data_IF_812100906176
#
_entry.id   IF_812100906176
#
_cell.length_a   1.000
_cell.length_b   1.000
_cell.length_c   1.000
_cell.angle_alpha   90.00
_cell.angle_beta   90.00
_cell.angle_gamma   90.00
#
_symmetry.space_group_name_H-M   'P 1'
#
loop_
_entity.id
_entity.type
_entity.pdbx_description
1 polymer ?
#
# COMPACT_ATOMS: atom_id res chain seq x y z
N UNK A 1 -15.34 -52.24 7.56
CA UNK A 1 -14.31 -51.61 8.46
C UNK A 1 -13.87 -50.53 7.84
N UNK A 2 -15.46 -49.07 7.89
CA UNK A 2 -14.86 -47.92 7.76
C UNK A 2 -13.99 -47.23 8.34
N UNK A 3 -13.17 -46.39 8.31
CA UNK A 3 -12.38 -45.76 9.15
C UNK A 3 -12.71 -44.72 8.60
N UNK A 4 -13.33 -44.08 9.74
CA UNK A 4 -13.87 -42.60 9.87
C UNK A 4 -12.10 -41.87 10.20
N UNK A 5 -11.41 -41.62 8.87
CA UNK A 5 -10.56 -41.03 9.00
C UNK A 5 -10.71 -39.51 9.52
N UNK A 6 -10.99 -38.99 10.59
CA UNK A 6 -10.72 -37.63 11.23
C UNK A 6 -10.23 -36.63 10.06
N UNK A 7 -10.80 -36.17 9.24
CA UNK A 7 -10.18 -35.44 7.76
C UNK A 7 -9.73 -34.14 8.73
N UNK A 8 -8.60 -33.48 9.10
CA UNK A 8 -8.37 -32.29 9.58
C UNK A 8 -7.96 -31.32 8.21
N UNK A 9 -8.44 -30.14 8.62
CA UNK A 9 -7.94 -29.17 8.03
C UNK A 9 -6.93 -28.13 8.03
N UNK A 10 -5.85 -28.20 6.75
CA UNK A 10 -4.45 -27.26 7.27
C UNK A 10 -4.62 -25.98 6.51
N UNK A 11 -4.22 -25.14 6.95
CA UNK A 11 -4.51 -23.21 5.97
C UNK A 11 -3.12 -23.00 6.13
N UNK A 12 -2.66 -22.92 4.89
CA UNK A 12 -1.19 -22.75 4.45
C UNK A 12 -1.31 -21.79 3.77
N UNK A 13 -0.12 -20.59 3.86
CA UNK A 13 -0.41 -19.60 2.76
C UNK A 13 0.90 -19.78 1.16
N UNK A 14 0.45 -19.63 0.38
CA UNK A 14 0.88 -19.44 -0.75
C UNK A 14 0.56 -18.61 -1.57
N UNK A 15 2.16 -18.16 -1.98
CA UNK A 15 2.08 -16.31 -2.35
C UNK A 15 1.10 -15.35 -2.31
N UNK A 16 1.18 -15.17 -1.03
CA UNK A 16 0.25 -14.32 -0.21
C UNK A 16 -1.16 -14.85 -0.26
N UNK A 17 -1.82 -15.63 -0.62
CA UNK A 17 -2.79 -16.36 -0.57
C UNK A 17 -3.18 -17.38 -0.20
N UNK A 18 -4.16 -17.45 1.57
CA UNK A 18 -4.39 -18.75 1.88
C UNK A 18 -5.46 -19.94 1.11
N UNK A 19 -5.21 -20.95 1.29
CA UNK A 19 -5.38 -21.99 0.51
C UNK A 19 -5.57 -23.14 1.79
N UNK A 20 -6.79 -23.91 1.93
CA UNK A 20 -6.84 -25.33 2.47
C UNK A 20 -6.41 -26.27 1.87
N UNK A 21 -5.91 -27.09 3.06
CA UNK A 21 -5.69 -28.51 2.13
C UNK A 21 -6.34 -29.69 3.17
N UNK A 22 -7.51 -30.58 2.46
CA UNK A 22 -8.47 -31.02 2.99
C UNK A 22 -7.41 -32.55 3.03
N UNK A 23 -8.28 -33.30 3.95
CA UNK A 23 -7.92 -34.53 4.84
C UNK A 23 -6.39 -34.97 4.97
N UNK A 24 -5.76 -33.89 5.68
CA UNK A 24 -4.74 -34.07 6.51
C UNK A 24 -4.95 -34.21 7.60
N UNK A 25 -3.92 -35.77 7.66
CA UNK A 25 -3.50 -36.81 9.48
C UNK A 25 -2.93 -35.89 9.78
N UNK A 26 -2.29 -36.58 11.22
CA UNK A 26 -0.98 -37.27 11.84
C UNK A 26 0.05 -37.44 11.47
N UNK A 27 -0.50 -38.78 10.43
CA UNK A 27 0.54 -39.27 9.51
C UNK A 27 1.01 -38.63 8.42
N UNK A 28 0.09 -37.69 7.74
CA UNK A 28 0.87 -37.03 6.60
C UNK A 28 1.67 -35.96 6.89
N UNK A 29 2.84 -36.34 5.36
CA UNK A 29 4.10 -35.57 6.01
C UNK A 29 4.19 -34.47 5.15
N UNK A 30 4.97 -33.13 5.37
CA UNK A 30 5.19 -32.17 5.23
C UNK A 30 5.50 -32.09 3.73
N UNK A 31 6.38 -33.55 3.58
CA UNK A 31 6.46 -33.69 1.58
C UNK A 31 4.83 -34.35 0.93
N UNK A 32 4.12 -34.60 1.35
CA UNK A 32 2.87 -34.97 0.88
C UNK A 32 1.84 -33.58 0.49
N UNK A 33 1.73 -32.96 1.74
CA UNK A 33 1.24 -32.01 1.77
C UNK A 33 2.16 -30.98 0.43
N UNK A 34 3.30 -30.73 0.77
CA UNK A 34 3.62 -29.73 -0.57
C UNK A 34 4.13 -30.34 -1.72
N UNK A 35 4.25 -31.45 -2.31
CA UNK A 35 3.72 -31.92 -3.29
C UNK A 35 2.37 -31.65 -3.76
N UNK A 36 1.19 -32.35 -2.67
CA UNK A 36 -0.11 -31.98 -3.25
C UNK A 36 -0.31 -29.98 -3.71
N UNK A 37 -0.02 -29.32 -2.74
CA UNK A 37 0.21 -27.91 -2.55
C UNK A 37 0.76 -27.45 -4.63
N UNK A 38 1.83 -27.91 -4.24
CA UNK A 38 2.62 -27.85 -5.75
C UNK A 38 1.71 -27.93 -6.99
N UNK A 39 1.29 -29.43 -6.89
CA UNK A 39 0.89 -29.82 -7.97
C UNK A 39 -0.40 -28.93 -8.31
N UNK A 40 -1.77 -28.55 -7.20
CA UNK A 40 -2.56 -27.70 -7.34
C UNK A 40 -2.05 -26.33 -7.72
N UNK A 41 -0.79 -25.93 -7.41
CA UNK A 41 -0.53 -24.52 -7.98
C UNK A 41 -0.02 -24.72 -9.42
N UNK A 42 0.08 -25.88 -9.89
CA UNK A 42 0.64 -26.03 -11.39
C UNK A 42 2.28 -25.85 -11.37
N UNK A 43 2.90 -25.62 -10.11
CA UNK A 43 4.14 -24.98 -9.99
C UNK A 43 5.17 -26.44 -9.48
N UNK A 44 6.26 -26.55 -10.50
CA UNK A 44 7.11 -27.82 -10.30
C UNK A 44 8.15 -26.99 -9.54
N UNK A 45 9.14 -27.52 -8.55
CA UNK A 45 10.30 -27.33 -7.76
C UNK A 45 10.76 -27.75 -6.71
N UNK A 46 11.35 -26.91 -6.52
CA UNK A 46 11.71 -27.20 -4.81
C UNK A 46 11.02 -26.50 -3.86
N UNK A 47 10.49 -27.16 -2.62
CA UNK A 47 9.69 -26.21 -2.01
C UNK A 47 9.95 -26.87 -0.07
N UNK A 48 9.25 -25.24 0.74
CA UNK A 48 9.37 -26.05 1.94
C UNK A 48 8.53 -25.50 2.88
N UNK A 49 8.03 -26.46 3.58
CA UNK A 49 6.50 -25.67 4.70
C UNK A 49 7.45 -24.85 5.95
N UNK A 50 7.37 -23.68 5.80
CA UNK A 50 7.17 -23.20 6.99
C UNK A 50 6.49 -22.99 8.11
N UNK A 51 6.55 -23.58 9.15
CA UNK A 51 5.50 -22.80 10.22
C UNK A 51 6.17 -21.43 11.02
N UNK A 52 5.08 -20.39 10.91
CA UNK A 52 5.74 -19.14 11.71
C UNK A 52 4.57 -19.00 12.65
N UNK A 53 5.17 -18.60 13.98
CA UNK A 53 4.27 -18.49 14.81
C UNK A 53 5.41 -16.87 15.84
N UNK A 54 4.55 -15.76 15.79
CA UNK A 54 4.44 -14.37 16.18
C UNK A 54 5.59 -13.82 15.40
N UNK A 55 7.11 -14.00 15.67
CA UNK A 55 7.93 -13.34 15.16
C UNK A 55 9.21 -14.63 15.15
N UNK A 56 9.26 -15.76 15.48
CA UNK A 56 9.52 -16.77 15.04
C UNK A 56 8.81 -17.75 13.87
N UNK A 57 9.80 -18.05 12.67
CA UNK A 57 9.85 -19.09 11.36
C UNK A 57 10.60 -20.25 11.57
N UNK A 58 10.25 -21.45 11.74
CA UNK A 58 10.62 -22.70 11.51
C UNK A 58 10.42 -23.21 10.46
N UNK A 59 11.58 -23.85 9.96
CA UNK A 59 11.07 -25.05 8.66
C UNK A 59 11.09 -25.79 8.76
N UNK A 60 9.92 -26.90 8.30
CA UNK A 60 9.72 -28.29 8.57
C UNK A 60 10.53 -28.93 7.80
N UNK A 61 11.30 -30.10 8.20
CA UNK A 61 11.64 -31.26 7.53
C UNK A 61 10.44 -31.87 6.64
N UNK A 62 11.19 -33.04 5.74
CA UNK A 62 10.14 -33.25 4.51
C UNK A 62 9.88 -34.23 5.36
N UNK A 63 10.24 -34.89 6.28
CA UNK A 63 9.50 -36.67 7.18
C UNK A 63 8.95 -35.80 8.24
N UNK A 64 8.36 -34.76 8.43
CA UNK A 64 7.90 -33.90 9.95
C UNK A 64 6.67 -33.61 9.50
N UNK A 65 5.65 -34.27 10.24
CA UNK A 65 3.85 -33.99 10.49
C UNK A 65 3.68 -32.96 10.88
N UNK A 66 2.75 -31.86 9.86
CA UNK A 66 2.67 -30.76 10.32
C UNK A 66 1.78 -30.02 11.23
N UNK A 67 0.59 -31.04 11.54
CA UNK A 67 -0.29 -31.26 12.41
C UNK A 67 0.38 -31.87 13.86
N UNK A 68 1.60 -32.90 13.80
CA UNK A 68 2.24 -32.97 14.89
C UNK A 68 2.77 -31.62 15.25
N UNK A 69 3.99 -30.94 14.07
CA UNK A 69 4.54 -30.08 14.22
C UNK A 69 3.58 -28.82 15.06
N UNK A 70 2.12 -28.45 14.47
CA UNK A 70 1.40 -27.71 15.57
C UNK A 70 1.26 -27.92 16.94
N UNK A 71 0.58 -29.40 17.26
CA UNK A 71 0.40 -30.11 18.53
C UNK A 71 2.03 -29.20 19.41
N UNK A 72 3.00 -29.25 18.88
CA UNK A 72 4.24 -29.21 19.44
C UNK A 72 4.15 -28.00 20.05
N UNK A 73 3.62 -26.40 19.42
CA UNK A 73 3.02 -25.27 19.86
C UNK A 73 2.34 -25.23 20.98
N UNK A 74 1.50 -26.47 21.26
CA UNK A 74 0.65 -26.33 22.89
C UNK A 74 -0.70 -25.39 22.41
N UNK A 75 -0.38 -24.42 23.44
CA UNK A 75 -1.47 -23.49 23.97
C UNK A 75 -1.47 -22.63 22.43
N UNK A 76 -0.20 -22.25 21.76
CA UNK A 76 -0.41 -21.42 20.28
C UNK A 76 -0.78 -22.16 19.37
N UNK A 77 -1.07 -23.33 19.32
CA UNK A 77 -1.40 -24.04 18.10
C UNK A 77 -2.42 -23.52 17.37
N UNK A 78 -3.39 -22.47 17.62
CA UNK A 78 -4.26 -22.12 16.61
C UNK A 78 -3.52 -20.13 15.86
N UNK A 79 -2.38 -20.00 16.98
CA UNK A 79 -1.87 -18.89 15.70
C UNK A 79 -0.73 -19.28 15.43
N UNK A 80 -0.72 -20.66 14.88
CA UNK A 80 0.17 -20.90 13.76
C UNK A 80 -0.10 -21.18 12.53
N UNK A 81 0.96 -20.12 11.88
CA UNK A 81 0.19 -20.05 10.52
C UNK A 81 1.88 -20.92 9.37
N UNK A 82 1.28 -21.81 8.83
CA UNK A 82 1.77 -22.72 7.63
C UNK A 82 1.67 -21.69 6.64
N UNK A 83 2.96 -21.65 5.32
CA UNK A 83 3.93 -21.12 4.72
C UNK A 83 4.40 -21.44 3.78
N UNK A 84 4.05 -22.23 2.45
CA UNK A 84 5.00 -22.97 1.51
C UNK A 84 5.61 -21.38 1.03
N UNK A 85 7.13 -22.02 0.73
CA UNK A 85 7.93 -21.27 0.64
C UNK A 85 8.89 -22.07 -0.74
N UNK A 86 9.56 -21.13 -1.61
CA UNK A 86 10.10 -21.84 -2.66
C UNK A 86 11.33 -21.95 -2.53
N UNK A 87 12.21 -22.57 -2.25
CA UNK A 87 13.46 -22.53 -2.18
C UNK A 87 14.78 -23.35 -3.71
N UNK A 88 13.82 -23.24 -5.05
CA UNK A 88 14.97 -23.27 -6.24
C UNK A 88 14.11 -22.99 -7.12
N UNK A 89 14.93 -22.88 -8.37
CA UNK A 89 14.62 -22.35 -9.15
C UNK A 89 13.06 -23.37 -9.91
N UNK A 90 12.47 -22.83 -10.45
CA UNK A 90 11.33 -23.02 -11.50
C UNK A 90 11.61 -23.77 -12.60
N UNK A 91 11.65 -25.10 -13.29
CA UNK A 91 11.51 -25.08 -14.68
C UNK A 91 10.32 -24.58 -15.87
N UNK A 92 9.81 -24.18 -15.10
CA UNK A 92 8.62 -23.38 -15.72
C UNK A 92 8.63 -21.81 -15.56
N UNK A 93 9.14 -20.94 -16.57
CA UNK A 93 9.80 -19.87 -16.78
C UNK A 93 8.35 -18.61 -16.58
N UNK A 94 9.09 -17.97 -15.64
CA UNK A 94 8.61 -16.50 -15.28
C UNK A 94 8.99 -16.06 -14.36
N UNK A 95 9.36 -14.54 -14.04
CA UNK A 95 10.16 -14.16 -12.69
C UNK A 95 9.18 -13.45 -11.84
N UNK A 96 9.21 -14.13 -10.68
CA UNK A 96 8.65 -13.28 -9.47
C UNK A 96 9.97 -12.76 -8.07
N UNK A 97 9.89 -11.82 -8.20
CA UNK A 97 11.22 -11.32 -7.02
C UNK A 97 11.06 -12.04 -5.63
N UNK A 98 12.37 -12.51 -5.43
CA UNK A 98 12.83 -12.65 -4.08
C UNK A 98 14.17 -12.63 -4.41
N UNK A 99 14.96 -11.53 -3.69
CA UNK A 99 15.99 -11.30 -3.34
C UNK A 99 16.45 -12.12 -2.45
N UNK A 100 16.77 -13.50 -3.13
CA UNK A 100 17.65 -14.24 -1.80
C UNK A 100 18.75 -14.82 -2.83
N UNK A 101 19.68 -14.66 -2.84
CA UNK A 101 21.16 -14.98 -3.56
C UNK A 101 20.68 -16.87 -2.68
N UNK A 102 20.90 -18.00 -3.05
CA UNK A 102 20.93 -19.12 -2.71
C UNK A 102 22.08 -19.17 -1.38
N UNK A 103 22.03 -19.69 -0.40
CA UNK A 103 23.11 -20.28 0.23
C UNK A 103 24.03 -20.59 -0.42
N UNK A 104 25.20 -19.99 -0.52
CA UNK A 104 26.56 -20.44 -1.68
C UNK A 104 26.62 -21.60 -0.98
N UNK A 105 26.41 -22.88 -1.64
CA UNK A 105 26.48 -24.47 -1.23
C UNK A 105 28.55 -23.74 -1.69
N UNK A 106 29.32 -24.09 -0.80
CA UNK A 106 30.78 -24.02 -0.39
C UNK A 106 31.46 -24.79 -1.35
N UNK A 107 31.86 -24.95 -2.26
CA UNK A 107 32.54 -25.42 -3.06
C UNK A 107 33.67 -25.78 -2.39
N UNK A 108 33.91 -25.60 -1.36
CA UNK A 108 34.89 -26.12 -0.12
C UNK A 108 35.60 -27.78 -0.08
N UNK A 109 34.59 -28.44 -0.62
CA UNK A 109 35.16 -29.75 -0.71
C UNK A 109 34.94 -30.72 -2.06
N UNK A 110 34.88 -29.52 -3.15
CA UNK A 110 35.14 -30.06 -4.16
C UNK A 110 36.23 -30.16 -4.77
N UNK A 111 37.56 -29.60 -4.26
CA UNK A 111 38.50 -29.50 -5.18
C UNK A 111 39.85 -30.42 -4.42
N UNK A 112 39.62 -31.50 -3.99
CA UNK A 112 40.29 -32.57 -3.84
C UNK A 112 41.21 -33.17 -4.67
N UNK A 113 42.22 -33.33 -4.88
CA UNK A 113 42.80 -34.24 -6.34
C UNK A 113 41.57 -35.42 -5.82
N UNK A 114 42.04 -36.33 -7.15
CA UNK A 114 40.81 -37.33 -7.38
C UNK A 114 41.86 -38.40 -6.25
N UNK A 115 41.69 -39.19 -5.32
CA UNK A 115 42.35 -40.16 -4.48
C UNK A 115 42.25 -41.39 -5.75
N UNK A 116 43.49 -41.41 -6.47
CA UNK A 116 43.41 -42.79 -7.16
C UNK A 116 42.70 -43.99 -6.81
N UNK A 117 41.93 -44.70 -7.49
CA UNK A 117 40.82 -45.43 -6.87
C UNK A 117 41.65 -46.29 -6.04
N UNK A 118 40.70 -47.10 -4.69
CA UNK A 118 41.11 -47.86 -4.02
C UNK A 118 40.48 -49.04 -4.65
N UNK A 119 41.30 -50.12 -5.13
CA UNK A 119 41.09 -51.73 -5.45
C UNK A 119 40.33 -51.94 -4.59
N UNK A 120 39.48 -53.05 -4.73
CA UNK A 120 38.14 -53.48 -3.83
C UNK A 120 38.80 -54.90 -3.07
N UNK A 121 39.62 -54.69 -2.07
CA UNK A 121 40.14 -56.13 -1.66
C UNK A 121 41.71 -55.85 -0.31
N UNK A 122 41.31 -54.87 0.54
CA UNK A 122 41.41 -55.18 1.86
C UNK A 122 40.69 -54.18 2.90
N UNK A 123 40.77 -54.64 4.03
CA UNK A 123 40.32 -54.22 5.23
C UNK A 123 40.82 -52.62 6.08
N UNK A 124 40.22 -51.99 6.64
CA UNK A 124 40.33 -50.59 6.63
C UNK A 124 41.04 -50.32 8.06
N UNK A 125 42.27 -50.00 8.17
CA UNK A 125 43.26 -49.71 8.73
C UNK A 125 43.02 -48.62 9.68
N UNK A 126 42.81 -48.77 10.94
CA UNK A 126 42.55 -47.50 11.88
C UNK A 126 43.56 -46.13 11.06
N UNK A 127 43.36 -45.28 11.22
CA UNK A 127 44.16 -44.15 11.15
C UNK A 127 44.84 -43.66 12.46
N UNK A 128 46.02 -44.37 12.95
CA UNK A 128 47.20 -43.47 13.44
C UNK A 128 47.32 -42.21 14.01
N UNK A 129 46.88 -42.13 15.51
CA UNK A 129 46.76 -40.92 15.78
C UNK A 129 48.58 -40.08 16.01
N UNK A 130 48.46 -39.14 15.55
CA UNK A 130 49.82 -38.68 15.88
C UNK A 130 49.91 -38.15 17.09
N UNK A 131 50.42 -38.93 17.44
CA UNK A 131 51.34 -38.74 19.11
C UNK A 131 52.87 -37.75 18.99
N UNK A 132 52.58 -36.32 19.58
CA UNK A 132 53.58 -35.72 19.79
C UNK A 132 54.40 -36.06 20.88
N UNK A 133 55.68 -35.63 20.62
CA UNK A 133 56.70 -36.71 21.48
C UNK A 133 57.20 -35.77 22.90
N UNK A 134 56.80 -36.64 23.56
CA UNK A 134 57.95 -36.04 25.18
C UNK A 134 59.37 -36.84 25.39
N UNK A 135 60.39 -36.50 25.20
CA UNK A 135 61.37 -37.34 25.41
C UNK A 135 61.80 -38.23 26.65
N UNK A 136 62.07 -39.07 27.51
CA UNK A 136 62.07 -39.60 28.89
C UNK A 136 63.39 -40.05 28.72
N UNK A 137 64.26 -39.96 29.04
CA UNK A 137 65.53 -40.24 30.18
C UNK A 137 65.65 -41.66 29.72
N UNK A 138 67.37 -41.67 29.06
CA UNK A 138 67.86 -42.96 29.48
C UNK A 138 67.70 -43.77 31.13
N UNK A 139 67.75 -45.21 30.90
CA UNK A 139 68.85 -45.51 31.61
C UNK A 139 69.73 -47.32 30.87
N UNK A 140 70.68 -46.87 31.12
CA UNK A 140 72.44 -47.75 30.92
C UNK A 140 72.03 -49.61 30.57
N UNK A 141 73.14 -49.68 30.10
CA UNK A 141 72.99 -51.03 29.08
C UNK A 141 73.17 -51.90 29.95
N UNK A 142 73.03 -53.42 29.69
CA UNK A 142 73.28 -54.89 30.05
C UNK A 142 73.64 -55.39 28.99
N UNK A 143 75.02 -55.96 29.13
CA UNK A 143 75.53 -57.27 27.61
C UNK A 143 75.97 -58.18 28.87
N UNK A 144 75.41 -59.67 28.94
CA UNK A 144 76.48 -60.35 27.85
C UNK A 144 75.49 -61.71 27.01
N UNK A 145 75.48 -62.39 25.98
CA UNK A 145 76.94 -63.22 25.47
C UNK A 145 76.08 -63.48 24.16
N UNK A 146 77.64 -64.20 23.46
CA UNK A 146 77.14 -64.29 21.40
C UNK A 146 76.92 -65.45 21.79
N UNK A 147 75.76 -66.20 20.54
CA UNK A 147 76.17 -67.17 19.99
C UNK A 147 75.45 -66.79 18.62
N UNK A 148 76.66 -67.15 17.56
CA UNK A 148 76.14 -67.42 16.04
C UNK A 148 75.38 -66.42 14.91
N UNK A 149 76.54 -65.58 14.35
CA UNK A 149 76.65 -65.31 13.17
C UNK A 149 75.60 -66.46 12.47
N UNK A 150 74.42 -66.42 11.81
CA UNK A 150 73.66 -66.75 10.86
C UNK A 150 72.34 -65.52 10.79
N UNK A 151 72.25 -64.26 10.85
CA UNK A 151 71.36 -63.74 10.44
C UNK A 151 70.46 -63.72 9.21
N UNK A 152 69.72 -64.11 8.65
CA UNK A 152 69.25 -63.86 6.70
C UNK A 152 69.27 -62.52 6.78
N UNK A 153 70.42 -62.54 5.47
CA UNK A 153 70.91 -60.56 5.29
C UNK A 153 69.32 -60.35 5.09
N UNK A 154 69.17 -59.12 5.63
CA UNK A 154 67.65 -58.74 5.60
C UNK A 154 67.51 -58.45 4.11
N UNK A 155 66.54 -58.87 3.07
CA UNK A 155 66.08 -58.21 1.81
C UNK A 155 66.47 -56.93 1.79
N UNK A 156 67.46 -56.55 1.55
CA UNK A 156 68.13 -54.95 1.29
C UNK A 156 67.37 -54.75 -0.11
N UNK A 157 67.55 -55.60 -1.05
CA UNK A 157 65.91 -55.44 -2.17
C UNK A 157 64.82 -55.13 -1.71
N UNK A 158 64.20 -55.40 -1.03
CA UNK A 158 63.01 -55.23 -0.72
C UNK A 158 62.76 -53.98 0.22
N UNK A 159 63.56 -53.85 0.83
CA UNK A 159 63.92 -52.44 1.78
C UNK A 159 63.74 -51.37 0.82
N UNK A 160 65.11 -51.50 -0.14
CA UNK A 160 65.33 -50.33 -1.55
C UNK A 160 63.82 -50.18 -2.49
N UNK A 161 62.93 -51.40 -2.49
CA UNK A 161 61.97 -50.77 -3.15
C UNK A 161 61.06 -50.46 -2.41
N UNK A 162 60.71 -50.84 -0.89
CA UNK A 162 59.86 -50.54 -0.11
C UNK A 162 60.29 -48.26 -0.06
N UNK A 163 61.47 -48.28 0.26
CA UNK A 163 62.10 -46.89 0.09
C UNK A 163 61.54 -46.04 -1.05
N UNK A 164 61.93 -46.70 -2.51
CA UNK A 164 62.01 -46.50 -3.69
C UNK A 164 59.93 -45.91 -4.11
N UNK A 165 59.41 -46.64 -2.79
CA UNK A 165 57.93 -46.82 -3.45
C UNK A 165 57.21 -45.37 -2.42
N UNK A 166 57.67 -45.10 -1.47
CA UNK A 166 57.59 -43.89 -0.45
C UNK A 166 58.25 -42.64 -0.84
N UNK A 167 59.51 -42.64 -1.83
CA UNK A 167 59.91 -41.96 -2.59
C UNK A 167 58.85 -41.46 -3.48
N UNK A 168 58.17 -42.15 -4.34
CA UNK A 168 57.36 -41.83 -5.28
C UNK A 168 56.04 -41.37 -4.61
N UNK A 169 55.47 -42.45 -3.93
CA UNK A 169 54.54 -41.44 -3.42
C UNK A 169 54.95 -39.46 -2.40
N UNK A 170 55.89 -39.84 -1.73
CA UNK A 170 56.38 -38.10 -1.35
C UNK A 170 56.12 -37.28 -2.28
N UNK A 171 57.09 -37.73 -3.74
CA UNK A 171 57.21 -37.08 -4.87
C UNK A 171 55.58 -36.54 -5.41
N UNK A 172 54.81 -37.07 -4.96
CA UNK A 172 53.63 -37.25 -5.45
C UNK A 172 52.74 -36.05 -4.62
N UNK A 173 53.41 -36.20 -3.31
CA UNK A 173 52.50 -35.32 -1.97
C UNK A 173 52.78 -34.15 -2.33
N UNK A 174 54.09 -34.22 -2.16
CA UNK A 174 54.84 -32.50 -2.82
C UNK A 174 54.53 -32.09 -4.76
N UNK A 175 54.00 -32.78 -5.24
CA UNK A 175 53.73 -32.93 -6.70
C UNK A 175 52.46 -31.86 -6.10
N UNK A 176 51.79 -32.26 -5.11
CA UNK A 176 50.26 -30.88 -5.13
C UNK A 176 50.42 -29.48 -4.49
N UNK A 177 51.87 -29.43 -3.73
CA UNK A 177 52.09 -28.28 -3.00
C UNK A 177 51.78 -26.90 -3.79
N UNK A 178 51.93 -26.74 -5.00
CA UNK A 178 51.50 -25.71 -5.58
C UNK A 178 50.38 -25.47 -6.05
N UNK A 179 49.41 -26.87 -6.23
CA UNK A 179 47.61 -26.78 -5.88
C UNK A 179 47.02 -25.98 -4.84
N UNK A 180 47.72 -26.44 -3.44
CA UNK A 180 47.13 -26.32 -2.26
C UNK A 180 47.71 -25.01 -1.83
N UNK A 181 48.99 -24.19 -2.51
CA UNK A 181 49.53 -22.98 -1.98
C UNK A 181 48.63 -21.82 -2.70
N UNK A 182 47.99 -22.03 -3.99
CA UNK A 182 47.07 -21.31 -4.96
C UNK A 182 45.60 -21.52 -4.50
N UNK A 183 45.24 -22.65 -3.63
CA UNK A 183 44.07 -22.64 -3.39
C UNK A 183 44.09 -21.89 -1.60
N UNK A 184 45.26 -22.10 -1.00
CA UNK A 184 45.22 -21.23 0.13
C UNK A 184 45.01 -20.03 0.00
N UNK A 185 45.53 -19.30 -0.99
CA UNK A 185 45.72 -17.94 -1.93
C UNK A 185 44.21 -16.89 -1.84
N UNK A 186 43.56 -18.35 -2.54
CA UNK A 186 41.83 -17.87 -2.94
C UNK A 186 41.20 -17.79 -2.11
N UNK A 187 41.87 -19.04 -0.74
CA UNK A 187 40.44 -18.84 0.15
C UNK A 187 41.01 -17.52 1.12
N UNK A 188 42.13 -17.16 1.32
CA UNK A 188 42.62 -16.00 1.47
C UNK A 188 42.24 -14.89 1.32
N UNK A 189 41.88 -14.68 0.03
CA UNK A 189 41.57 -13.50 -1.05
C UNK A 189 40.19 -13.58 -0.76
N UNK A 190 39.14 -14.50 -0.58
CA UNK A 190 37.64 -14.21 0.09
C UNK A 190 37.79 -13.85 1.01
N UNK A 191 38.54 -14.58 2.11
CA UNK A 191 38.14 -13.95 3.71
C UNK A 191 38.77 -12.47 3.65
N UNK A 192 39.39 -12.31 2.80
CA UNK A 192 39.60 -10.83 2.95
C UNK A 192 38.62 -9.72 2.07
N UNK A 193 37.91 -10.20 1.00
CA UNK A 193 36.46 -9.35 0.71
C UNK A 193 35.21 -9.91 1.90
N UNK A 194 35.31 -10.61 2.80
CA UNK A 194 34.16 -11.42 3.36
C UNK A 194 34.53 -10.02 4.28
N UNK A 195 35.98 -9.96 4.85
CA UNK A 195 35.81 -9.17 5.80
C UNK A 195 35.77 -7.68 5.31
N UNK A 196 35.90 -7.36 4.00
CA UNK A 196 35.74 -5.73 3.44
C UNK A 196 34.38 -5.95 3.70
N UNK A 197 34.06 -6.69 3.29
CA UNK A 197 31.96 -6.57 3.19
C UNK A 197 31.53 -6.40 4.84
N UNK A 198 31.92 -6.67 5.58
CA UNK A 198 31.50 -6.84 6.84
C UNK A 198 32.13 -5.77 7.57
N UNK A 199 33.08 -5.00 7.21
CA UNK A 199 33.62 -3.67 8.06
C UNK A 199 32.79 -2.72 7.19
N UNK A 200 32.41 -2.72 5.74
CA UNK A 200 31.51 -1.94 5.55
C UNK A 200 30.22 -1.39 5.71
N UNK A 201 29.55 -3.14 6.11
CA UNK A 201 28.12 -3.24 6.91
C UNK A 201 28.62 -2.50 7.78
N UNK A 202 29.34 -2.62 9.05
CA UNK A 202 30.14 -2.07 10.31
C UNK A 202 29.60 -0.59 10.23
N UNK A 203 30.12 -0.31 9.30
CA UNK A 203 30.49 1.56 9.08
C UNK A 203 29.40 1.70 8.74
N UNK A 204 28.60 1.25 7.84
CA UNK A 204 27.18 1.85 7.13
C UNK A 204 26.00 1.98 9.03
N UNK A 205 26.27 0.76 9.60
CA UNK A 205 25.45 1.09 10.70
C UNK A 205 25.81 1.82 11.74
N UNK A 206 27.46 2.44 11.69
CA UNK A 206 27.52 3.34 12.73
C UNK A 206 26.62 4.52 12.27
N UNK A 207 27.18 4.88 11.20
CA UNK A 207 26.35 6.28 10.28
C UNK A 207 25.20 5.91 10.22
N UNK A 208 23.93 4.76 10.41
CA UNK A 208 22.90 5.16 10.64
C UNK A 208 22.57 5.12 11.83
N UNK A 209 23.01 4.88 12.41
CA UNK A 209 23.33 4.94 14.37
C UNK A 209 23.30 6.40 14.80
N UNK A 210 24.78 6.82 14.27
CA UNK A 210 24.52 8.32 14.50
C UNK A 210 23.75 9.47 14.02
N UNK A 211 23.22 8.98 12.74
CA UNK A 211 21.84 9.34 12.16
C UNK A 211 21.08 9.79 13.13
N UNK A 212 19.93 8.60 13.94
CA UNK A 212 19.32 8.29 15.17
C UNK A 212 19.46 9.14 15.78
N UNK A 213 20.66 8.99 16.50
CA UNK A 213 21.32 9.93 17.56
C UNK A 213 21.34 11.19 17.46
N UNK A 214 21.42 11.73 16.28
CA UNK A 214 21.18 13.07 15.91
C UNK A 214 20.05 13.71 15.82
N UNK A 215 18.95 12.61 15.60
CA UNK A 215 17.58 13.00 15.41
C UNK A 215 16.65 13.21 16.48
N UNK A 216 17.47 12.03 17.89
CA UNK A 216 16.41 11.78 19.33
C UNK A 216 17.09 13.20 19.56
N UNK A 217 18.49 13.87 19.59
CA UNK A 217 18.95 14.81 20.21
C UNK A 217 18.30 16.54 19.34
N UNK A 218 17.57 16.30 18.37
CA UNK A 218 17.06 17.47 17.46
C UNK A 218 15.45 17.46 18.49
N UNK A 219 14.86 16.10 18.45
CA UNK A 219 13.63 15.86 19.17
C UNK A 219 13.66 16.11 20.76
N UNK A 220 14.85 15.72 21.23
CA UNK A 220 14.77 16.89 22.85
C UNK A 220 14.99 17.91 22.91
N UNK A 221 15.53 18.73 21.89
CA UNK A 221 15.88 20.04 21.97
C UNK A 221 14.51 20.77 21.37
N UNK A 222 13.66 20.47 20.61
CA UNK A 222 12.67 21.02 20.52
C UNK A 222 11.10 20.65 21.70
N UNK A 223 11.76 19.19 21.89
CA UNK A 223 10.49 19.03 23.53
C UNK A 223 10.75 20.53 24.62
N UNK A 224 11.93 20.19 24.43
CA UNK A 224 12.72 21.39 25.69
C UNK A 224 12.51 22.86 25.54
N UNK A 225 12.27 23.48 24.02
CA UNK A 225 11.92 25.03 23.30
C UNK A 225 10.32 24.50 23.53
N UNK A 226 9.25 23.77 23.51
CA UNK A 226 8.09 23.66 23.53
C UNK A 226 7.78 23.83 25.02
N UNK A 227 8.48 23.01 25.96
CA UNK A 227 8.06 23.20 27.35
C UNK A 227 8.57 24.61 28.19
N UNK A 228 10.06 25.09 27.40
CA UNK A 228 10.04 26.52 27.64
C UNK A 228 8.93 27.57 27.51
N UNK A 229 8.86 27.35 26.15
CA UNK A 229 7.16 28.33 25.28
C UNK A 229 5.76 28.15 25.95
N UNK A 230 5.42 26.75 26.63
CA UNK A 230 4.83 26.55 27.14
C UNK A 230 4.64 27.25 28.50
N UNK A 231 5.80 27.48 29.49
CA UNK A 231 6.00 27.69 30.80
C UNK A 231 6.42 29.20 30.78
N UNK A 232 6.78 29.83 29.49
CA UNK A 232 7.10 31.17 29.24
C UNK A 232 5.55 31.85 29.12
N UNK A 233 5.20 32.75 29.80
CA UNK A 233 3.94 33.72 30.22
C UNK A 233 4.68 34.52 29.16
N UNK A 234 4.18 34.36 27.83
CA UNK A 234 4.04 34.80 26.19
C UNK A 234 2.69 35.88 26.43
N UNK A 235 3.05 37.51 26.13
CA UNK A 235 2.17 38.23 26.35
C UNK A 235 0.35 37.69 25.68
N UNK A 236 -0.92 36.65 26.25
CA UNK A 236 -1.61 36.35 25.84
C UNK A 236 -2.39 37.49 25.49
N UNK A 237 -2.22 38.67 25.70
CA UNK A 237 -3.32 39.90 25.79
C UNK A 237 -3.74 40.40 24.13
N UNK A 238 -2.41 40.83 22.95
CA UNK A 238 -2.49 41.11 22.36
C UNK A 238 -3.02 40.19 21.11
N UNK A 239 -2.37 39.21 21.28
CA UNK A 239 -2.89 38.53 20.09
C UNK A 239 -4.54 37.88 20.07
N UNK A 240 -4.37 37.18 21.56
CA UNK A 240 -5.63 36.70 22.30
C UNK A 240 -6.68 37.97 21.88
N UNK A 241 -6.47 38.98 22.11
CA UNK A 241 -7.60 40.25 22.02
C UNK A 241 -8.15 40.52 20.48
N UNK A 242 -6.91 40.18 19.74
CA UNK A 242 -7.14 40.37 18.79
C UNK A 242 -8.00 39.55 18.27
N UNK A 243 -8.00 37.72 17.99
CA UNK A 243 -8.78 36.81 17.89
C UNK A 243 -10.05 37.20 18.49
N UNK A 244 -9.97 37.76 19.43
CA UNK A 244 -11.34 37.88 20.20
C UNK A 244 -12.23 38.70 19.41
N UNK A 245 -11.54 39.90 18.84
CA UNK A 245 -12.40 40.97 18.03
C UNK A 245 -12.68 40.34 17.28
N UNK A 246 -11.95 40.07 16.51
CA UNK A 246 -12.41 38.54 14.84
C UNK A 246 -13.34 38.49 14.92
N UNK A 247 -13.69 37.14 15.87
CA UNK A 247 -14.96 36.51 16.51
C UNK A 247 -15.97 37.12 16.63
N UNK A 248 -16.21 38.23 17.35
CA UNK A 248 -17.41 39.35 17.53
C UNK A 248 -17.52 40.11 16.35
N UNK A 249 -16.18 40.87 15.26
CA UNK A 249 -17.13 41.28 14.18
C UNK A 249 -17.44 39.77 13.34
N UNK A 250 -16.92 38.86 13.31
CA UNK A 250 -17.76 37.73 12.18
C UNK A 250 -19.03 37.50 13.19
N UNK A 251 -19.30 37.35 14.10
CA UNK A 251 -20.80 36.97 14.39
C UNK A 251 -21.86 38.34 14.90
N UNK A 252 -21.18 39.66 14.76
CA UNK A 252 -22.15 40.90 14.22
C UNK A 252 -22.46 40.45 12.61
N UNK A 253 -21.54 40.14 11.72
CA UNK A 253 -21.76 39.89 10.33
C UNK A 253 -22.46 38.94 9.98
N UNK A 254 -22.02 37.74 10.52
CA UNK A 254 -23.26 36.62 10.50
C UNK A 254 -25.07 37.14 10.96
N UNK A 255 -25.29 37.88 11.89
CA UNK A 255 -26.76 38.10 12.34
C UNK A 255 -26.96 39.22 11.30
N UNK A 256 -25.79 40.15 10.88
CA UNK A 256 -26.68 41.37 9.50
C UNK A 256 -27.23 40.49 8.07
N UNK A 257 -26.15 39.33 8.15
CA UNK A 257 -26.37 38.43 6.50
C UNK A 257 -27.77 37.95 7.27
N UNK A 258 -28.17 37.23 8.53
CA UNK A 258 -29.28 36.68 8.60
C UNK A 258 -30.43 37.40 8.17
N UNK A 259 -30.19 38.77 9.19
CA UNK A 259 -31.23 40.24 8.50
C UNK A 259 -31.14 40.43 7.25
N UNK A 260 -30.08 40.45 6.34
CA UNK A 260 -30.72 40.90 5.00
C UNK A 260 -31.53 39.33 4.40
N UNK A 261 -31.06 38.47 4.84
CA UNK A 261 -31.92 36.88 4.04
C UNK A 261 -32.91 37.12 4.59
N UNK A 262 -33.46 37.56 5.61
CA UNK A 262 -34.73 37.74 6.72
C UNK A 262 -35.69 39.20 5.09
N UNK A 263 -34.85 39.71 4.94
CA UNK A 263 -35.34 41.15 4.14
C UNK A 263 -35.70 40.97 2.58
N UNK A 264 -34.78 39.99 2.53
CA UNK A 264 -34.64 39.51 0.78
C UNK A 264 -36.04 38.53 0.98
N UNK A 265 -36.38 37.95 1.83
CA UNK A 265 -37.43 36.71 2.08
C UNK A 265 -38.53 37.25 1.59
N UNK A 266 -38.83 38.11 2.70
CA UNK A 266 -39.75 39.20 2.28
C UNK A 266 -40.10 39.69 1.44
N UNK A 267 -38.90 40.39 0.28
CA UNK A 267 -39.19 41.21 -0.93
C UNK A 267 -39.50 40.15 -1.80
N UNK A 268 -39.00 38.98 -1.83
CA UNK A 268 -39.40 37.80 -3.03
C UNK A 268 -40.73 37.20 -2.49
N UNK A 269 -41.23 37.01 -1.88
CA UNK A 269 -43.06 37.31 -1.43
C UNK A 269 -43.65 38.07 -1.65
N UNK A 270 -43.24 39.40 -1.62
CA UNK A 270 -43.98 40.36 -1.80
C UNK A 270 -44.44 40.15 -3.62
N UNK A 271 -43.01 40.38 -3.97
CA UNK A 271 -43.05 39.95 -5.46
C UNK A 271 -43.93 38.85 -6.30
N UNK A 272 -43.74 37.81 -5.74
CA UNK A 272 -44.67 36.62 -6.04
C UNK A 272 -46.28 36.77 -6.01
N UNK A 273 -46.47 37.51 -4.66
CA UNK A 273 -47.80 38.11 -4.51
C UNK A 273 -48.17 38.99 -5.78
N UNK A 274 -47.24 40.36 -6.07
CA UNK A 274 -48.08 41.16 -6.90
C UNK A 274 -47.60 40.04 -8.29
N UNK A 275 -46.67 39.51 -8.89
CA UNK A 275 -47.06 38.63 -9.98
C UNK A 275 -48.31 37.69 -9.90
N UNK A 276 -48.55 37.25 -9.14
CA UNK A 276 -50.01 36.33 -8.97
C UNK A 276 -51.39 37.79 -9.20
N UNK A 277 -51.08 38.75 -8.32
CA UNK A 277 -52.47 39.55 -8.72
C UNK A 277 -52.52 40.56 -10.01
N UNK A 278 -51.01 40.46 -10.82
CA UNK A 278 -50.84 41.04 -12.13
C UNK A 278 -51.39 39.90 -13.28
N UNK A 279 -51.07 38.58 -13.37
CA UNK A 279 -51.72 37.55 -13.28
C UNK A 279 -53.26 37.34 -13.71
N UNK A 280 -53.79 37.46 -12.79
CA UNK A 280 -55.42 37.61 -11.93
C UNK A 280 -55.66 38.76 -12.93
N UNK A 281 -55.44 39.74 -13.04
CA UNK A 281 -55.80 41.22 -13.40
C UNK A 281 -55.66 40.81 -15.60
N UNK A 282 -54.73 39.75 -15.55
CA UNK A 282 -54.02 39.67 -17.01
C UNK A 282 -55.41 39.01 -17.29
N UNK A 283 -56.00 37.39 -16.24
CA UNK A 283 -56.96 36.79 -16.87
C UNK A 283 -58.35 37.21 -17.07
N UNK A 284 -58.88 38.39 -15.80
CA UNK A 284 -60.11 39.65 -16.28
C UNK A 284 -59.85 40.13 -16.93
N UNK A 285 -59.18 40.75 -17.57
CA UNK A 285 -58.90 41.04 -18.84
C UNK A 285 -58.84 40.67 -20.26
N UNK A 286 -58.77 39.68 -20.28
CA UNK A 286 -59.07 38.07 -21.07
C UNK A 286 -60.50 38.34 -21.24
N UNK A 287 -61.12 37.93 -19.83
CA UNK A 287 -62.26 37.74 -19.72
C UNK A 287 -63.34 38.90 -20.38
N UNK A 288 -63.05 40.15 -20.07
CA UNK A 288 -63.57 40.91 -20.45
C UNK A 288 -63.67 41.44 -21.72
N UNK A 289 -62.41 40.51 -22.50
CA UNK A 289 -62.25 41.00 -23.82
C UNK A 289 -63.02 40.21 -24.42
N UNK A 290 -63.54 39.16 -24.39
CA UNK A 290 -64.03 37.78 -24.42
C UNK A 290 -65.47 38.17 -24.70
N UNK A 291 -66.12 39.01 -23.65
CA UNK A 291 -67.54 39.62 -23.47
C UNK A 291 -67.82 40.58 -24.57
N UNK A 292 -66.35 41.54 -24.42
CA UNK A 292 -66.74 42.47 -25.22
C UNK A 292 -66.38 42.16 -26.85
N UNK A 293 -66.02 41.00 -27.45
CA UNK A 293 -66.14 40.51 -28.65
C UNK A 293 -67.40 39.64 -28.63
N UNK A 294 -67.99 39.02 -27.68
CA UNK A 294 -69.21 38.72 -27.88
C UNK A 294 -70.00 39.87 -27.91
N UNK A 295 -70.19 40.96 -27.28
CA UNK A 295 -71.20 41.92 -27.14
C UNK A 295 -71.18 42.68 -28.96
N UNK A 296 -69.92 42.80 -29.44
CA UNK A 296 -69.70 43.25 -31.07
C UNK A 296 -70.23 42.29 -32.22
N UNK A 297 -69.95 41.09 -31.62
CA UNK A 297 -70.44 39.83 -32.45
C UNK A 297 -72.08 40.48 -32.84
N UNK A 298 -72.27 39.92 -31.10
CA UNK A 298 -74.24 40.65 -31.42
C UNK A 298 -74.54 41.75 -32.13
N UNK A 299 -73.87 42.50 -31.41
CA UNK A 299 -74.74 43.81 -32.83
C UNK A 299 -74.00 43.69 -34.25
N UNK A 300 -73.34 43.22 -34.60
CA UNK A 300 -72.78 42.66 -36.14
C UNK A 300 -73.81 42.28 -36.40
N UNK A 301 -74.22 41.39 -35.88
CA UNK A 301 -75.50 40.58 -35.91
C UNK A 301 -77.04 40.96 -36.36
N UNK A 302 -77.70 41.86 -34.87
CA UNK A 302 -78.62 42.64 -35.35
C UNK A 302 -78.57 43.69 -36.42
N UNK A 303 -76.96 44.18 -36.49
CA UNK A 303 -77.26 45.00 -37.72
C UNK A 303 -77.09 44.78 -38.90
N UNK A 304 -76.78 43.21 -39.04
CA UNK A 304 -77.09 42.65 -40.47
C UNK A 304 -78.31 42.06 -40.41
N UNK A 305 -78.99 41.36 -40.07
CA UNK A 305 -80.32 41.27 -39.54
C UNK A 305 -81.50 41.80 -39.97
N UNK A 306 -81.45 43.31 -39.95
CA UNK A 306 -82.23 44.25 -40.36
C UNK A 306 -82.41 44.82 -42.00
N UNK A 307 -82.45 43.95 -42.59
CA UNK A 307 -82.43 43.96 -44.13
C UNK A 307 -83.81 42.97 -45.01
N UNK A 308 -85.03 43.69 -44.53
CA UNK A 308 -86.06 43.21 -45.45
C UNK A 308 -87.25 44.12 -45.78
N UNK A 309 -86.85 44.65 -46.80
CA UNK A 309 -87.70 45.88 -47.48
C UNK A 309 -89.06 46.22 -47.21
N UNK A 310 -90.02 47.37 -46.25
CA UNK A 310 -91.26 47.83 -46.36
C UNK A 310 -91.52 48.29 -47.48
N UNK A 311 -93.00 48.29 -48.29
CA UNK A 311 -93.73 48.63 -49.35
C UNK A 311 -94.02 50.38 -49.50
N UNK A 312 -93.86 50.76 -50.52
CA UNK A 312 -93.80 52.34 -50.87
C UNK A 312 -95.45 52.87 -51.05
N UNK A 313 -95.68 54.27 -49.74
CA UNK A 313 -96.34 54.90 -50.93
C UNK A 313 -96.86 56.21 -49.65
N UNK A 314 -95.80 57.59 -49.72
CA UNK A 314 -96.40 58.35 -50.69
C UNK A 314 -97.05 59.80 -49.81
N UNK A 315 -96.22 61.14 -50.08
CA UNK A 315 -97.04 62.80 -49.95
C UNK A 315 -97.09 63.18 -47.91
N UNK A 316 -96.52 64.35 -48.73
CA UNK A 316 -96.60 65.46 -47.72
C UNK A 316 -96.98 65.77 -46.30
N UNK A 317 -96.35 66.59 -45.79
CA UNK A 317 -96.35 67.80 -46.15
C UNK A 317 -94.86 68.77 -44.58
N UNK A 318 -94.18 69.68 -44.86
CA UNK A 318 -94.34 70.76 -44.75
C UNK A 318 -94.67 71.39 -43.35
N UNK A 319 -93.54 72.21 -42.57
CA UNK A 319 -93.30 73.25 -41.41
C UNK A 319 -93.50 73.17 -39.95
N UNK A 320 -92.37 73.95 -39.98
CA UNK A 320 -92.10 74.72 -38.11
C UNK A 320 -91.91 74.37 -37.13
N UNK A 321 -90.81 75.34 -36.54
CA UNK A 321 -90.57 75.33 -35.01
C UNK A 321 -89.99 74.80 -33.82
N UNK A 322 -88.54 75.26 -34.04
CA UNK A 322 -87.39 75.52 -32.55
C UNK A 322 -87.97 75.05 -31.06
N UNK A 323 -86.99 74.96 -30.42
CA UNK A 323 -85.48 74.30 -29.88
C UNK A 323 -85.47 73.61 -29.13
N UNK A 324 -84.16 73.17 -28.13
CA UNK A 324 -83.50 72.79 -27.98
C UNK A 324 -82.68 71.94 -27.04
N UNK A 325 -81.79 71.18 -26.11
CA UNK A 325 -80.28 71.18 -26.62
C UNK A 325 -79.27 69.93 -26.95
N UNK A 326 -78.66 69.91 -27.00
CA UNK A 326 -77.36 68.83 -27.20
C UNK A 326 -76.34 68.88 -26.25
N UNK A 327 -75.91 68.04 -25.95
CA UNK A 327 -74.99 67.76 -24.64
C UNK A 327 -73.75 67.59 -25.11
N UNK A 328 -72.80 68.41 -24.50
CA UNK A 328 -71.17 67.68 -24.17
C UNK A 328 -70.41 68.73 -23.45
N UNK A 329 -69.93 67.77 -22.43
CA UNK A 329 -68.99 67.37 -22.27
C UNK A 329 -67.58 68.37 -22.22
N UNK A 330 -67.17 68.70 -20.84
CA UNK A 330 -65.41 68.08 -20.35
C UNK A 330 -65.27 69.27 -19.61
N UNK A 331 -65.44 68.57 -18.49
CA UNK A 331 -64.50 69.41 -16.97
C UNK A 331 -63.61 68.93 -16.99
N UNK A 332 -62.52 69.55 -17.26
CA UNK A 332 -61.22 69.06 -16.79
C UNK A 332 -60.75 69.63 -15.48
N UNK A 333 -60.61 69.47 -14.40
CA UNK A 333 -60.28 69.87 -13.23
C UNK A 333 -59.09 69.01 -12.61
N UNK A 334 -57.64 69.58 -12.67
CA UNK A 334 -56.49 69.18 -12.38
C UNK A 334 -56.44 69.39 -10.32
N UNK A 335 -55.62 69.01 -9.62
CA UNK A 335 -54.47 68.93 -9.84
C UNK A 335 -53.55 68.35 -8.80
N UNK A 336 -52.23 67.77 -9.60
CA UNK A 336 -50.98 67.75 -8.42
C UNK A 336 -50.77 67.11 -7.38
N UNK A 337 -49.81 66.06 -7.54
CA UNK A 337 -48.50 65.82 -6.42
C UNK A 337 -47.37 65.02 -7.34
N UNK A 338 -46.36 65.48 -6.81
CA UNK A 338 -45.20 65.31 -7.45
C UNK A 338 -44.75 63.89 -7.34
N UNK A 339 -43.76 62.97 -7.62
CA UNK A 339 -43.07 61.77 -7.65
C UNK A 339 -41.96 62.06 -8.36
N UNK A 340 -40.81 61.91 -7.66
CA UNK A 340 -39.41 62.22 -8.06
C UNK A 340 -38.85 61.43 -8.28
N UNK A 341 -38.51 60.46 -9.53
CA UNK A 341 -37.67 58.90 -10.01
C UNK A 341 -36.43 59.45 -9.85
N UNK A 342 -35.95 58.75 -7.82
CA UNK A 342 -34.60 58.51 -7.58
C UNK A 342 -33.64 57.56 -8.47
N UNK A 343 -32.70 57.87 -9.56
CA UNK A 343 -32.35 56.77 -10.18
C UNK A 343 -31.18 56.44 -9.40
N UNK A 344 -30.57 55.51 -8.71
CA UNK A 344 -29.33 55.15 -8.36
C UNK A 344 -28.93 54.19 -9.48
N UNK A 345 -27.71 54.38 -9.72
CA UNK A 345 -26.91 53.56 -10.17
C UNK A 345 -26.06 52.52 -9.19
N UNK A 346 -25.37 51.43 -10.21
CA UNK A 346 -24.21 50.77 -8.80
C UNK A 346 -23.35 51.26 -9.26
N UNK A 347 -22.43 51.33 -7.96
CA UNK A 347 -20.92 51.72 -8.15
C UNK A 347 -20.34 50.67 -8.33
N UNK A 348 -19.92 50.26 -8.88
CA UNK A 348 -18.36 48.71 -8.56
C UNK A 348 -17.46 49.68 -8.38
N UNK A 349 -17.16 48.53 -7.50
CA UNK A 349 -15.46 48.71 -6.81
C UNK A 349 -14.52 48.21 -7.52
N UNK A 350 -13.38 48.87 -7.21
CA UNK A 350 -11.99 48.71 -7.94
C UNK A 350 -11.21 47.71 -7.69
N UNK A 351 -10.87 46.76 -8.53
CA UNK A 351 -10.34 45.88 -8.23
C UNK A 351 -8.31 46.30 -7.91
N UNK A 352 -8.02 45.66 -6.46
CA UNK A 352 -6.46 45.62 -6.55
C UNK A 352 -6.09 44.97 -6.80
N UNK A 353 -4.92 45.09 -8.12
CA UNK A 353 -3.79 44.00 -8.56
C UNK A 353 -2.78 44.85 -7.50
N UNK A 354 -1.96 43.67 -6.44
CA UNK A 354 -1.02 43.92 -6.43
C UNK A 354 0.26 42.98 -6.67
N UNK A 355 1.10 43.78 -7.53
CA UNK A 355 1.86 43.34 -8.77
C UNK A 355 2.83 42.71 -7.29
N UNK A 356 3.49 41.27 -7.53
CA UNK A 356 4.08 40.87 -6.95
C UNK A 356 5.63 40.86 -7.77
N UNK A 357 6.69 41.29 -7.44
CA UNK A 357 8.02 41.58 -7.90
C UNK A 357 9.06 41.19 -6.80
#
# INVERSE_FOLDING_TARGET
MVLELVAMELKVWVDGIQRVVCGVSEQTTCQEVVIALAQAIGQTGRFVLVQRLREKERQLLPQECPVGAQATCGQFANDVQFVLRRTGPSLSGRPSSDNCPPPERCPVRASLPPKAGATPGREPRKPLTFNLGCPRLVPSPSVPEPTALVGPIPDCFADLQSLELRIQRNTEELGHEAFWEQELQREQAREQEGQARLQALSAATAEHAARLEALDAQACALEAELRLAAEAPGPPSATASAAERLRQDLAIQERHSLEMQGTLALVSQALEAAEHALQAQAQELEELNRELRQCNLQQFIQQTGAALPPPPQLDRTSTQDLPPPTREELLQGVPQSHILVSSLSPEVPPMRQSSWR
#
